data_IF_884778774028
#
_entry.id   IF_884778774028
#
_cell.length_a   1.000
_cell.length_b   1.000
_cell.length_c   1.000
_cell.angle_alpha   90.00
_cell.angle_beta   90.00
_cell.angle_gamma   90.00
#
_symmetry.space_group_name_H-M   'P 1'
#
loop_
_entity.id
_entity.type
_entity.pdbx_description
1 polymer ?
#
# COMPACT_ATOMS: atom_id res chain seq x y z
N UNK A 1 -17.40 -11.67 8.53
CA UNK A 1 -16.93 -10.60 8.45
C UNK A 1 -15.70 -10.14 8.75
N UNK A 2 -14.81 -9.90 8.39
CA UNK A 2 -13.04 -9.48 8.21
C UNK A 2 -13.40 -8.08 9.33
N UNK A 3 -12.97 -8.62 10.28
CA UNK A 3 -12.75 -7.52 10.82
C UNK A 3 -11.62 -6.40 10.52
N UNK A 4 -12.00 -5.15 10.17
CA UNK A 4 -11.37 -4.12 9.42
C UNK A 4 -10.25 -3.88 10.60
N UNK A 5 -9.30 -4.47 10.72
CA UNK A 5 -8.25 -3.48 11.78
C UNK A 5 -7.90 -2.52 11.39
N UNK A 6 -8.35 -1.20 12.03
CA UNK A 6 -7.85 -0.10 11.96
C UNK A 6 -6.76 0.30 11.96
N UNK A 7 -5.44 -0.20 11.15
CA UNK A 7 -4.03 0.21 11.56
C UNK A 7 -3.54 1.85 11.67
N UNK A 8 -3.08 2.36 12.73
CA UNK A 8 -3.58 3.65 13.47
C UNK A 8 -2.24 4.08 12.80
N UNK A 9 -2.56 5.18 11.60
CA UNK A 9 -1.42 6.15 11.33
C UNK A 9 0.17 6.44 12.14
N UNK A 10 1.20 6.01 11.59
CA UNK A 10 2.29 5.55 11.71
C UNK A 10 3.58 5.85 11.01
N UNK A 11 4.99 5.98 11.19
CA UNK A 11 5.74 6.08 10.32
C UNK A 11 5.87 4.49 10.08
N UNK A 12 6.40 3.59 10.92
CA UNK A 12 6.01 2.52 11.07
C UNK A 12 5.47 1.83 10.18
N UNK A 13 4.03 1.73 10.49
CA UNK A 13 3.10 1.07 9.79
C UNK A 13 2.98 1.55 7.97
N UNK A 14 3.82 2.52 7.48
CA UNK A 14 3.61 3.02 6.87
C UNK A 14 4.90 2.69 5.54
N UNK A 15 6.04 2.82 6.64
CA UNK A 15 7.01 1.52 5.94
C UNK A 15 7.01 0.31 6.05
N UNK A 16 6.73 -0.29 6.40
CA UNK A 16 6.02 -1.81 6.83
C UNK A 16 5.33 -1.91 5.92
N UNK A 17 3.65 -0.99 5.24
CA UNK A 17 2.85 -1.42 4.16
C UNK A 17 3.79 -1.07 2.85
N UNK A 18 4.68 -0.13 2.98
CA UNK A 18 5.53 -0.23 1.81
C UNK A 18 6.70 -1.26 1.14
N UNK A 19 7.48 -1.92 2.56
CA UNK A 19 7.91 -2.94 2.29
C UNK A 19 7.11 -4.29 2.05
N UNK A 20 6.07 -4.33 2.19
CA UNK A 20 4.96 -5.52 2.26
C UNK A 20 4.52 -5.43 0.84
N UNK A 21 4.19 -3.91 0.46
CA UNK A 21 3.68 -3.94 -1.21
C UNK A 21 4.49 -4.67 -2.22
N UNK A 22 6.09 -4.28 -1.88
CA UNK A 22 7.44 -4.52 -2.84
C UNK A 22 7.10 -6.08 -2.49
N UNK A 23 7.72 -6.94 -1.40
CA UNK A 23 7.95 -8.06 -1.27
C UNK A 23 6.85 -8.99 -1.75
N UNK A 24 5.39 -8.69 -2.06
CA UNK A 24 4.45 -9.33 -2.72
C UNK A 24 4.50 -8.94 -4.48
N UNK A 25 5.22 -8.18 -4.64
CA UNK A 25 5.52 -7.48 -6.33
C UNK A 25 6.04 -8.37 -7.17
N UNK A 26 7.49 -8.90 -6.28
CA UNK A 26 8.73 -9.85 -6.11
C UNK A 26 7.63 -11.10 -6.29
N UNK A 27 6.38 -11.47 -6.22
CA UNK A 27 5.73 -12.58 -6.34
C UNK A 27 5.32 -12.49 -7.98
N UNK A 28 5.11 -11.36 -8.70
CA UNK A 28 3.97 -11.38 -10.35
C UNK A 28 4.69 -11.84 -10.94
N UNK A 29 3.95 -12.52 -11.72
CA UNK A 29 4.97 -13.14 -12.72
C UNK A 29 4.91 -12.56 -13.83
N UNK A 30 3.56 -12.09 -13.92
CA UNK A 30 2.81 -11.78 -15.48
C UNK A 30 3.17 -9.70 -15.81
N UNK A 31 3.41 -9.10 -14.18
CA UNK A 31 3.36 -7.84 -14.62
C UNK A 31 4.82 -7.33 -14.89
N UNK A 32 4.94 -6.32 -15.13
CA UNK A 32 6.74 -5.70 -15.03
C UNK A 32 6.68 -4.88 -13.63
N UNK A 33 7.81 -5.87 -13.45
CA UNK A 33 8.17 -5.64 -12.04
C UNK A 33 8.45 -4.51 -11.56
N UNK A 34 9.40 -4.04 -12.58
CA UNK A 34 9.73 -2.36 -12.49
C UNK A 34 9.03 -1.01 -12.23
N UNK A 35 7.91 -1.55 -13.42
CA UNK A 35 6.69 -0.83 -13.69
C UNK A 35 5.78 -0.56 -12.45
N UNK A 36 6.29 -2.03 -11.36
CA UNK A 36 4.96 -1.61 -10.29
C UNK A 36 5.83 -0.99 -9.23
N UNK A 37 7.22 -1.44 -9.15
CA UNK A 37 8.00 -0.79 -8.18
C UNK A 37 7.93 1.20 -8.10
N UNK A 38 7.77 1.40 -9.37
CA UNK A 38 7.96 2.85 -9.75
C UNK A 38 6.66 3.72 -9.49
N UNK A 39 5.55 2.53 -9.88
CA UNK A 39 4.28 2.95 -9.42
C UNK A 39 3.50 3.16 -8.23
N UNK A 40 4.19 2.18 -6.99
CA UNK A 40 4.36 1.98 -5.88
C UNK A 40 4.64 3.10 -5.17
N UNK A 41 5.78 3.63 -5.77
CA UNK A 41 7.07 4.50 -5.26
C UNK A 41 6.09 6.19 -5.35
N UNK A 42 5.46 5.87 -6.32
CA UNK A 42 4.97 7.63 -6.95
C UNK A 42 3.51 7.70 -6.24
N UNK A 43 3.16 6.79 -5.81
CA UNK A 43 1.56 6.76 -5.06
C UNK A 43 2.22 6.91 -3.40
N UNK A 44 3.20 6.30 -3.23
CA UNK A 44 4.14 7.05 -1.71
C UNK A 44 4.27 8.18 -1.31
N UNK A 45 4.61 8.85 -2.86
CA UNK A 45 5.44 10.26 -2.97
C UNK A 45 4.39 11.43 -3.11
N UNK A 46 3.15 10.79 -3.72
CA UNK A 46 2.08 11.72 -3.82
C UNK A 46 1.41 12.24 -2.40
N UNK A 47 1.17 11.29 -1.79
CA UNK A 47 0.67 11.24 -0.43
C UNK A 47 1.63 11.71 0.72
N UNK A 48 2.34 11.56 0.28
CA UNK A 48 3.66 12.54 1.24
C UNK A 48 3.76 13.54 1.78
N UNK A 49 3.02 14.54 1.04
CA UNK A 49 2.46 16.32 1.09
C UNK A 49 1.53 16.07 1.67
N UNK A 50 0.52 15.35 1.60
CA UNK A 50 -0.61 15.54 2.19
C UNK A 50 -0.87 15.85 3.62
N UNK A 51 -1.88 16.79 3.58
CA UNK A 51 -1.92 17.51 5.14
C UNK A 51 -2.80 16.99 6.24
N UNK A 52 -3.74 16.36 5.56
CA UNK A 52 -4.89 16.38 5.92
C UNK A 52 -4.80 14.69 7.11
N UNK A 53 -5.18 14.38 8.10
CA UNK A 53 -4.91 13.30 9.13
C UNK A 53 -5.57 12.82 8.72
N UNK A 54 -7.09 12.78 8.44
CA UNK A 54 -7.90 12.09 7.83
C UNK A 54 -7.97 10.78 6.60
N UNK A 55 -7.36 11.74 5.91
CA UNK A 55 -7.27 11.35 4.05
C UNK A 55 -5.80 10.47 4.44
N UNK A 56 -4.53 10.58 5.34
CA UNK A 56 -3.67 9.83 5.24
C UNK A 56 -3.92 8.97 5.88
N UNK A 57 -4.52 8.24 6.92
CA UNK A 57 -5.44 7.39 7.73
C UNK A 57 -6.38 6.42 6.60
N UNK A 58 -7.22 7.01 5.83
CA UNK A 58 -8.28 6.70 4.92
C UNK A 58 -6.93 5.81 4.23
N UNK A 59 -6.15 6.60 3.67
CA UNK A 59 -5.10 6.31 1.98
C UNK A 59 -4.75 4.74 2.73
N UNK A 60 -3.77 4.61 4.10
CA UNK A 60 -3.35 3.50 4.94
C UNK A 60 -3.81 2.41 4.91
N UNK A 61 -5.59 2.75 5.23
CA UNK A 61 -6.16 1.48 5.35
C UNK A 61 -7.06 0.88 4.10
N UNK A 62 -7.65 1.73 3.99
CA UNK A 62 -8.54 1.58 2.52
C UNK A 62 -7.78 1.01 1.62
N UNK A 63 -6.70 2.06 0.77
CA UNK A 63 -5.99 2.10 -0.02
C UNK A 63 -4.99 0.32 -0.02
N UNK A 64 -3.92 0.73 0.89
CA UNK A 64 -2.67 0.21 1.33
C UNK A 64 -3.12 -1.32 1.68
N UNK A 65 -3.37 -1.32 3.04
CA UNK A 65 -3.80 -2.48 3.49
C UNK A 65 -5.10 -3.49 2.91
N UNK A 66 -5.75 -2.22 2.34
CA UNK A 66 -7.03 -3.34 1.38
C UNK A 66 -6.37 -3.78 0.61
N UNK A 67 -5.52 -3.40 -0.55
CA UNK A 67 -4.67 -3.38 -1.66
C UNK A 67 -4.28 -4.71 -1.31
N UNK A 68 -3.10 -4.91 -0.77
CA UNK A 68 -1.91 -6.21 0.38
C UNK A 68 -3.08 -7.13 0.39
N UNK A 69 -4.22 -7.17 1.08
CA UNK A 69 -5.08 -8.30 1.85
C UNK A 69 -5.93 -8.75 0.66
N UNK A 70 -6.01 -8.24 0.16
CA UNK A 70 -6.72 -8.66 -2.17
C UNK A 70 -5.74 -8.89 -2.80
N UNK A 71 -4.33 -9.32 -2.10
CA UNK A 71 -3.72 -10.02 -3.03
C UNK A 71 -3.35 -9.56 -4.42
N UNK A 72 -2.87 -7.54 -4.03
CA UNK A 72 -2.50 -6.67 -4.63
C UNK A 72 -3.88 -6.19 -5.79
N UNK A 73 -4.57 -7.04 -5.45
CA UNK A 73 -6.13 -6.50 -6.44
C UNK A 73 -6.22 -7.70 -7.75
N UNK A 74 -5.67 -8.78 -7.36
CA UNK A 74 -5.83 -9.64 -8.26
C UNK A 74 -4.64 -9.43 -9.35
N UNK A 75 -3.58 -8.80 -9.06
CA UNK A 75 -2.25 -8.70 -9.78
C UNK A 75 -1.67 -10.33 -9.92
N UNK A 76 -1.24 -10.62 -11.10
CA UNK A 76 -0.56 -12.17 -11.38
C UNK A 76 0.70 -11.74 -11.85
#
# INVERSE_FOLDING_TARGET
MASTTVIPWSRRAVLSLYKSLLREGERLQYTDQNFFRRSVRQEFEKVRHESENAERQRQLNVKGYYLLSQKLGGLV
#
